data_IF_480866796375
#
_entry.id   IF_480866796375
#
_cell.length_a   1.000
_cell.length_b   1.000
_cell.length_c   1.000
_cell.angle_alpha   90.00
_cell.angle_beta   90.00
_cell.angle_gamma   90.00
#
_symmetry.space_group_name_H-M   'P 1'
#
loop_
_entity.id
_entity.type
_entity.pdbx_description
1 polymer ?
#
# COMPACT_ATOMS: atom_id res chain seq x y z
N UNK A 1 0.89 -6.94 -3.35
CA UNK A 1 -0.39 -6.14 -2.54
C UNK A 1 -0.85 -4.69 -2.96
N UNK A 2 0.11 -3.63 -2.19
CA UNK A 2 0.21 -2.34 -2.45
C UNK A 2 0.40 -1.69 -3.63
N UNK A 3 1.92 -2.28 -4.04
CA UNK A 3 2.41 -1.91 -5.47
C UNK A 3 1.99 -2.99 -6.65
N UNK A 4 1.57 -3.58 -7.00
CA UNK A 4 1.10 -4.38 -7.51
C UNK A 4 -0.82 -4.09 -7.66
N UNK A 5 -1.35 -3.44 -6.92
CA UNK A 5 -2.87 -2.85 -7.38
C UNK A 5 -2.36 -1.66 -7.72
N UNK A 6 -1.81 -0.89 -7.46
CA UNK A 6 -1.26 0.79 -7.98
C UNK A 6 -0.49 0.83 -9.42
N UNK A 7 0.28 -0.46 -9.65
CA UNK A 7 0.21 -0.52 -11.38
C UNK A 7 -0.83 -1.03 -11.80
N UNK A 8 -1.61 -1.48 -11.31
CA UNK A 8 -3.14 -2.38 -11.84
C UNK A 8 -4.01 -1.06 -12.23
N UNK A 9 -3.95 -0.17 -11.69
CA UNK A 9 -4.89 1.19 -11.65
C UNK A 9 -4.23 2.29 -12.46
N UNK A 10 -2.63 2.29 -12.70
CA UNK A 10 -2.19 3.59 -13.12
C UNK A 10 -1.44 3.12 -14.55
N UNK A 11 -0.89 1.95 -14.26
CA UNK A 11 0.17 1.56 -16.03
C UNK A 11 1.06 2.39 -15.24
N UNK A 12 1.86 2.88 -14.11
CA UNK A 12 2.96 3.42 -13.67
C UNK A 12 3.92 2.14 -13.86
N UNK A 13 5.42 2.64 -14.79
CA UNK A 13 6.20 2.35 -14.70
C UNK A 13 6.63 1.39 -13.10
N UNK A 14 6.70 0.23 -13.19
CA UNK A 14 7.63 -0.56 -11.78
C UNK A 14 8.95 0.08 -11.44
N UNK A 15 9.20 0.36 -10.06
CA UNK A 15 10.34 0.75 -9.73
C UNK A 15 10.84 -0.21 -8.04
N UNK A 16 9.99 -1.06 -8.25
CA UNK A 16 9.80 -2.16 -7.23
C UNK A 16 9.89 -1.45 -5.64
N UNK A 17 9.96 -2.28 -4.74
CA UNK A 17 10.30 -1.82 -3.35
C UNK A 17 11.30 -1.90 -3.00
N UNK A 18 11.92 -0.79 -1.93
CA UNK A 18 12.95 -0.28 -1.28
C UNK A 18 13.04 -0.52 -0.31
N UNK A 19 13.63 -1.70 0.68
CA UNK A 19 13.43 -1.46 2.57
C UNK A 19 14.36 -0.09 2.88
N UNK A 20 13.62 0.78 3.10
CA UNK A 20 14.70 1.95 3.59
C UNK A 20 13.96 2.39 4.82
N UNK A 21 14.76 2.44 5.90
CA UNK A 21 14.18 3.53 7.36
C UNK A 21 14.00 4.72 7.41
N UNK A 22 12.94 5.21 6.65
CA UNK A 22 12.61 6.23 6.89
C UNK A 22 11.86 6.56 8.00
N UNK A 23 12.35 7.81 8.68
CA UNK A 23 11.70 7.93 10.43
C UNK A 23 9.90 7.36 10.59
N UNK A 24 9.17 7.67 9.19
CA UNK A 24 7.81 7.38 9.41
C UNK A 24 7.76 5.59 9.52
N UNK A 25 8.43 5.24 8.69
CA UNK A 25 8.51 3.59 8.78
C UNK A 25 9.13 3.08 9.84
N UNK A 26 10.45 3.44 10.50
CA UNK A 26 10.93 2.79 11.52
C UNK A 26 10.26 3.10 12.78
N UNK A 27 9.57 4.16 13.04
CA UNK A 27 9.13 4.38 14.72
C UNK A 27 7.45 4.55 14.25
N UNK A 28 7.22 2.99 13.51
CA UNK A 28 5.59 3.02 14.47
C UNK A 28 5.88 1.62 14.78
N UNK A 29 4.60 1.11 15.35
CA UNK A 29 4.27 -0.33 15.89
C UNK A 29 3.44 -1.09 15.38
N UNK A 30 3.24 -0.46 14.16
CA UNK A 30 2.11 -1.50 13.18
C UNK A 30 3.17 -1.35 11.66
N UNK A 31 2.61 -1.86 10.86
CA UNK A 31 3.01 -2.48 9.54
C UNK A 31 3.11 -1.26 8.76
N UNK A 32 3.86 -1.12 8.28
CA UNK A 32 3.78 0.66 7.15
C UNK A 32 4.76 0.49 6.16
N UNK A 33 4.42 1.55 5.31
CA UNK A 33 4.70 1.71 3.76
C UNK A 33 5.01 3.05 3.49
N UNK A 34 5.41 3.09 2.71
CA UNK A 34 5.54 4.70 2.29
C UNK A 34 5.47 4.49 0.88
N UNK A 35 4.88 5.36 -0.16
CA UNK A 35 4.66 5.16 -1.59
C UNK A 35 4.61 6.22 -2.09
N UNK A 36 5.61 6.23 -2.92
CA UNK A 36 5.70 7.43 -3.91
C UNK A 36 5.35 7.37 -5.18
N UNK A 37 4.27 8.28 -5.18
CA UNK A 37 3.25 8.31 -6.55
C UNK A 37 3.90 8.80 -7.56
N UNK A 38 4.93 9.72 -7.82
CA UNK A 38 5.96 9.86 -8.96
C UNK A 38 6.92 11.05 -9.06
N UNK A 39 7.16 11.38 -9.41
CA UNK A 39 8.82 12.79 -9.74
C UNK A 39 8.32 13.58 -10.16
N UNK A 40 7.86 14.51 -8.91
CA UNK A 40 7.59 16.03 -9.57
C UNK A 40 9.08 16.93 -10.47
N UNK A 41 9.68 16.57 -10.37
CA UNK A 41 10.80 16.70 -11.42
C UNK A 41 11.23 16.20 -12.44
N UNK A 42 10.04 15.39 -13.09
CA UNK A 42 9.89 14.62 -13.94
C UNK A 42 8.70 15.49 -14.53
N UNK A 43 8.69 15.87 -15.96
CA UNK A 43 7.84 16.72 -16.22
C UNK A 43 6.28 16.06 -16.74
N UNK A 44 7.05 14.32 -17.00
CA UNK A 44 5.62 13.86 -17.47
C UNK A 44 4.82 13.07 -16.42
N UNK A 45 5.15 12.45 -15.15
CA UNK A 45 4.86 12.45 -13.74
C UNK A 45 4.49 13.74 -13.34
N UNK A 46 4.96 14.61 -13.34
CA UNK A 46 4.29 16.14 -12.60
C UNK A 46 2.92 16.31 -13.43
N UNK A 47 3.22 15.95 -14.71
CA UNK A 47 1.79 16.27 -15.51
C UNK A 47 0.50 14.97 -15.18
N UNK A 48 1.38 14.06 -14.94
CA UNK A 48 0.17 13.00 -14.64
C UNK A 48 -0.58 13.58 -13.10
N UNK A 49 0.04 13.65 -12.16
CA UNK A 49 0.10 14.08 -10.63
C UNK A 49 -0.64 14.89 -10.43
N UNK A 50 -0.99 15.91 -11.67
CA UNK A 50 -1.70 17.66 -12.02
C UNK A 50 -2.94 16.95 -12.32
N UNK A 51 -3.26 16.00 -12.67
CA UNK A 51 -4.94 15.63 -13.05
C UNK A 51 -5.32 14.79 -12.26
N UNK A 52 -6.53 15.10 -11.62
CA UNK A 52 -7.47 14.40 -10.86
C UNK A 52 -7.41 12.73 -11.08
N UNK A 53 -7.71 12.93 -11.98
CA UNK A 53 -8.50 10.98 -12.63
C UNK A 53 -6.96 10.67 -12.81
N UNK A 54 -5.64 10.49 -12.28
CA UNK A 54 -4.20 10.12 -12.12
C UNK A 54 -4.56 9.74 -10.81
N UNK A 55 -4.54 11.00 -9.82
CA UNK A 55 -4.75 11.18 -8.60
C UNK A 55 -6.21 9.80 -7.95
N UNK A 56 -7.14 9.81 -8.53
CA UNK A 56 -8.06 9.24 -7.97
C UNK A 56 -7.73 7.66 -8.45
N UNK A 57 -7.07 7.41 -9.39
CA UNK A 57 -6.49 5.70 -9.75
C UNK A 57 -5.12 5.43 -8.88
N UNK A 58 -4.57 6.65 -7.85
CA UNK A 58 -3.24 6.12 -6.65
C UNK A 58 -4.16 6.03 -5.79
N UNK A 59 -5.12 6.44 -5.36
CA UNK A 59 -6.09 6.16 -4.39
C UNK A 59 -6.61 5.00 -4.19
N UNK A 60 -7.65 4.29 -5.21
CA UNK A 60 -7.94 3.75 -5.58
C UNK A 60 -6.81 2.04 -5.48
N UNK A 61 -5.96 2.34 -6.11
CA UNK A 61 -4.61 1.31 -5.98
C UNK A 61 -4.32 1.13 -4.67
N UNK A 62 -4.11 1.84 -3.66
CA UNK A 62 -3.73 2.33 -2.16
C UNK A 62 -4.78 1.76 -1.38
N UNK A 63 -6.17 1.95 -1.91
CA UNK A 63 -6.53 1.36 -1.00
C UNK A 63 -7.13 -0.27 -1.58
N UNK A 64 -6.99 -0.44 -2.88
CA UNK A 64 -7.36 -1.97 -2.97
C UNK A 64 -6.01 -2.69 -2.09
N UNK A 65 -4.62 -2.45 -2.49
CA UNK A 65 -3.91 -2.47 -1.51
C UNK A 65 -4.07 -3.11 -0.05
N UNK A 66 -4.31 -1.91 0.44
CA UNK A 66 -4.61 -2.21 1.68
C UNK A 66 -5.70 -2.97 2.47
N UNK A 67 -6.82 -3.05 1.48
CA UNK A 67 -7.63 -3.93 1.81
C UNK A 67 -7.43 -5.65 1.93
N UNK A 68 -6.42 -5.48 0.29
CA UNK A 68 -6.14 -7.29 0.22
C UNK A 68 -4.87 -7.50 1.45
N UNK A 69 -4.34 -6.38 2.21
CA UNK A 69 -3.49 -6.82 2.93
C UNK A 69 -4.13 -7.32 4.37
N UNK A 70 -5.15 -6.55 4.74
CA UNK A 70 -6.23 -6.93 5.82
C UNK A 70 -6.59 -8.41 5.40
N UNK A 71 -7.10 -8.63 4.21
CA UNK A 71 -7.83 -10.02 4.07
C UNK A 71 -6.63 -11.34 4.48
N UNK A 72 -5.69 -10.82 3.70
CA UNK A 72 -4.34 -11.70 4.08
C UNK A 72 -4.10 -12.09 5.81
N UNK A 73 -3.93 -10.82 6.63
CA UNK A 73 -3.82 -11.02 7.84
C UNK A 73 -4.89 -11.79 8.44
N UNK A 74 -6.31 -10.91 8.50
CA UNK A 74 -7.44 -11.92 8.89
C UNK A 74 -6.76 -13.15 8.72
N UNK A 75 -6.78 -14.02 7.92
CA UNK A 75 -6.70 -15.43 7.35
C UNK A 75 -5.49 -16.48 8.34
N UNK A 76 -4.24 -15.11 8.49
CA UNK A 76 -3.17 -15.72 9.12
C UNK A 76 -4.09 -15.86 10.58
N UNK A 77 -4.61 -14.86 10.80
CA UNK A 77 -4.76 -14.90 12.38
C UNK A 77 -6.04 -16.29 12.61
N UNK A 78 -5.88 -17.42 13.25
CA UNK A 78 -6.81 -18.56 13.20
C UNK A 78 -8.00 -17.68 14.35
N UNK A 79 -8.76 -18.00 14.43
CA UNK A 79 -9.86 -17.14 15.39
C UNK A 79 -9.32 -17.64 17.02
N UNK A 80 -9.30 -16.80 17.70
CA UNK A 80 -8.53 -16.79 19.13
C UNK A 80 -10.12 -16.85 20.22
N UNK A 81 -11.05 -17.84 19.46
CA UNK A 81 -12.08 -18.41 19.82
C UNK A 81 -12.08 -19.92 19.23
N UNK A 82 -11.35 -20.71 20.10
CA UNK A 82 -11.36 -21.96 20.00
C UNK A 82 -9.84 -22.71 21.32
N UNK A 83 -10.13 -22.26 22.43
CA UNK A 83 -9.83 -22.87 23.77
C UNK A 83 -9.52 -22.26 24.70
N UNK A 84 -10.49 -22.49 25.69
CA UNK A 84 -10.49 -22.22 27.18
C UNK A 84 -11.78 -23.95 27.45
N UNK A 85 -11.16 -24.63 27.75
CA UNK A 85 -11.57 -26.10 28.45
C UNK A 85 -11.71 -25.53 29.79
N UNK A 86 -12.79 -25.68 30.07
CA UNK A 86 -13.80 -25.74 31.38
C UNK A 86 -13.23 -26.65 32.47
N UNK A 87 -12.80 -25.71 33.46
CA UNK A 87 -12.05 -26.51 34.97
C UNK A 87 -12.09 -25.60 35.91
#
# INVERSE_FOLDING_TARGET
MVEEALLGHTKAMNRGMRPEPFYVIANVRHPAILVEGGFLTNTDDAGKLGRAVYRDQLAAGIAEGIKRYREVIRRRQPSAAASAPET
#
